data_IF_104688144935
#
_entry.id   IF_104688144935
#
_cell.length_a   1.000
_cell.length_b   1.000
_cell.length_c   1.000
_cell.angle_alpha   90.00
_cell.angle_beta   90.00
_cell.angle_gamma   90.00
#
_symmetry.space_group_name_H-M   'P 1'
#
loop_
_entity.id
_entity.type
_entity.pdbx_description
1 polymer ?
#
# COMPACT_ATOMS: atom_id res chain seq x y z
N UNK A 1 -13.51 -12.01 16.07
CA UNK A 1 -14.81 -11.20 14.84
C UNK A 1 -16.04 -12.04 15.12
N UNK A 2 -15.67 -13.13 14.47
CA UNK A 2 -17.21 -13.77 14.60
C UNK A 2 -17.50 -14.44 15.10
N UNK A 3 -16.66 -15.25 16.79
CA UNK A 3 -16.93 -15.81 17.77
C UNK A 3 -17.58 -14.52 18.82
N UNK A 4 -17.36 -13.30 18.55
CA UNK A 4 -17.57 -12.42 19.32
C UNK A 4 -19.48 -11.40 18.69
N UNK A 5 -19.24 -11.48 17.90
CA UNK A 5 -20.88 -12.01 17.10
C UNK A 5 -21.52 -12.45 17.20
N UNK A 6 -21.12 -13.88 17.09
CA UNK A 6 -22.06 -15.46 17.86
C UNK A 6 -21.44 -16.03 18.25
N UNK A 7 -21.11 -16.15 19.58
CA UNK A 7 -20.95 -16.59 20.50
C UNK A 7 -21.10 -18.65 19.97
N UNK A 8 -20.10 -19.30 19.97
CA UNK A 8 -20.22 -20.50 20.28
C UNK A 8 -20.89 -21.31 18.39
N UNK A 9 -20.84 -20.37 17.45
CA UNK A 9 -21.15 -21.01 16.09
C UNK A 9 -19.87 -21.69 15.68
N UNK A 10 -18.85 -21.50 16.43
CA UNK A 10 -17.34 -22.21 15.94
C UNK A 10 -16.61 -22.97 17.28
N UNK A 11 -17.42 -23.11 18.38
CA UNK A 11 -16.93 -23.38 19.64
C UNK A 11 -15.74 -22.39 20.20
N UNK A 12 -15.10 -23.53 21.27
CA UNK A 12 -14.02 -22.44 21.35
C UNK A 12 -12.59 -22.32 20.87
N UNK A 13 -11.92 -21.51 21.31
CA UNK A 13 -10.74 -20.69 20.33
C UNK A 13 -9.98 -22.22 19.94
N UNK A 14 -10.03 -23.09 21.11
CA UNK A 14 -9.50 -24.29 20.85
C UNK A 14 -9.81 -25.58 20.06
N UNK A 15 -11.08 -25.56 19.69
CA UNK A 15 -11.37 -26.64 18.58
C UNK A 15 -11.15 -25.52 17.55
N UNK A 16 -11.37 -24.52 17.42
CA UNK A 16 -11.52 -23.57 15.78
C UNK A 16 -10.45 -24.22 15.59
N UNK A 17 -9.48 -23.69 16.42
CA UNK A 17 -7.97 -24.09 15.43
C UNK A 17 -7.30 -25.42 15.18
N UNK A 18 -7.98 -26.71 16.10
CA UNK A 18 -8.08 -27.58 15.67
C UNK A 18 -8.68 -28.33 14.83
N UNK A 19 -10.44 -27.91 14.97
CA UNK A 19 -11.05 -28.15 13.21
C UNK A 19 -10.81 -27.39 12.23
N UNK A 20 -10.26 -25.92 12.10
CA UNK A 20 -10.19 -25.44 11.12
C UNK A 20 -8.87 -24.91 10.89
N UNK A 21 -8.26 -23.78 11.74
CA UNK A 21 -6.97 -23.12 11.44
C UNK A 21 -6.02 -24.08 11.36
N UNK A 22 -5.74 -24.97 11.79
CA UNK A 22 -4.40 -25.86 11.68
C UNK A 22 -4.49 -26.55 10.65
N UNK A 23 -5.47 -27.48 10.42
CA UNK A 23 -5.34 -27.87 8.77
C UNK A 23 -5.33 -27.07 7.56
N UNK A 24 -5.94 -26.11 7.79
CA UNK A 24 -5.91 -25.11 6.52
C UNK A 24 -4.78 -24.29 6.39
N UNK A 25 -3.97 -23.90 7.45
CA UNK A 25 -2.61 -23.46 7.81
C UNK A 25 -1.67 -24.53 7.11
N UNK A 26 -1.75 -25.71 6.94
CA UNK A 26 -0.83 -26.97 6.96
C UNK A 26 -1.16 -26.82 5.42
N UNK A 27 -2.43 -27.21 4.39
CA UNK A 27 -2.87 -27.45 3.28
C UNK A 27 -2.14 -25.68 2.47
N UNK A 28 -2.09 -24.90 3.23
CA UNK A 28 -1.63 -23.16 2.55
C UNK A 28 -0.03 -23.56 2.51
N UNK A 29 0.85 -24.39 3.34
CA UNK A 29 2.21 -24.01 3.47
C UNK A 29 2.95 -24.62 1.95
N UNK A 30 3.79 -24.28 1.64
CA UNK A 30 4.59 -24.17 -0.06
C UNK A 30 4.85 -25.72 0.44
N UNK A 31 5.06 -26.54 1.15
CA UNK A 31 5.17 -28.03 1.30
C UNK A 31 4.53 -28.97 1.43
N UNK A 32 2.94 -28.57 1.65
CA UNK A 32 1.74 -29.28 2.08
C UNK A 32 1.77 -30.59 0.66
N UNK A 33 1.49 -31.47 1.19
CA UNK A 33 0.93 -32.58 0.16
C UNK A 33 -0.92 -32.45 -0.32
N UNK A 34 -0.82 -32.86 -1.34
CA UNK A 34 -1.91 -32.98 -1.91
C UNK A 34 -3.63 -33.72 -1.04
N UNK A 35 -2.80 -34.20 0.03
CA UNK A 35 -4.16 -34.95 0.75
C UNK A 35 -4.15 -33.59 1.61
N UNK A 36 -3.27 -32.99 2.11
CA UNK A 36 -3.08 -31.85 2.94
C UNK A 36 -4.34 -30.51 2.41
N UNK A 37 -3.88 -30.08 1.07
CA UNK A 37 -4.34 -29.48 0.26
C UNK A 37 -6.17 -29.48 -0.01
N UNK A 38 -6.53 -30.68 0.08
CA UNK A 38 -7.99 -31.57 0.26
C UNK A 38 -8.19 -30.83 1.10
N UNK A 39 -7.52 -31.59 2.51
CA UNK A 39 -8.68 -31.10 3.72
C UNK A 39 -8.87 -30.48 3.74
N UNK A 40 -7.79 -28.72 3.82
CA UNK A 40 -7.83 -27.58 3.39
C UNK A 40 -9.46 -27.01 3.04
N UNK A 41 -8.79 -27.42 1.69
CA UNK A 41 -10.22 -27.13 1.06
C UNK A 41 -11.59 -27.31 1.64
N UNK A 42 -11.44 -28.55 1.89
CA UNK A 42 -12.77 -29.09 2.48
C UNK A 42 -13.25 -28.53 3.82
N UNK A 43 -12.35 -27.95 5.07
CA UNK A 43 -12.32 -27.29 5.95
C UNK A 43 -12.82 -26.18 5.93
N UNK A 44 -12.09 -25.15 4.33
CA UNK A 44 -12.54 -23.79 4.28
C UNK A 44 -13.89 -23.21 3.85
N UNK A 45 -14.39 -24.56 2.84
CA UNK A 45 -15.72 -24.29 2.89
C UNK A 45 -16.39 -24.80 3.53
N UNK A 46 -16.44 -25.87 4.59
CA UNK A 46 -16.94 -26.01 5.60
C UNK A 46 -17.25 -24.39 7.11
N UNK A 47 -16.24 -23.96 6.80
CA UNK A 47 -15.94 -22.75 7.65
C UNK A 47 -16.74 -21.61 6.74
N UNK A 48 -16.91 -21.37 5.83
CA UNK A 48 -17.57 -20.55 5.15
C UNK A 48 -18.70 -20.71 5.06
N UNK A 49 -19.50 -21.65 4.95
CA UNK A 49 -20.93 -22.36 5.30
C UNK A 49 -21.42 -21.74 6.09
N UNK A 50 -20.68 -21.96 7.45
CA UNK A 50 -21.14 -21.59 8.71
C UNK A 50 -21.29 -20.19 8.82
N UNK A 51 -20.38 -19.43 8.58
CA UNK A 51 -19.66 -18.00 8.44
C UNK A 51 -20.98 -17.19 7.71
N UNK A 52 -21.30 -17.92 6.52
CA UNK A 52 -22.25 -17.03 5.69
C UNK A 52 -23.45 -17.14 6.26
N UNK A 53 -24.13 -17.76 6.77
CA UNK A 53 -25.56 -17.52 7.47
C UNK A 53 -25.70 -16.25 8.58
N UNK A 54 -24.32 -15.93 9.00
CA UNK A 54 -24.16 -14.59 9.94
C UNK A 54 -23.79 -13.58 9.28
N UNK A 55 -23.10 -13.45 8.43
CA UNK A 55 -22.50 -12.26 7.02
C UNK A 55 -23.57 -12.07 5.95
N UNK A 56 -24.00 -10.54 6.16
CA UNK A 56 -25.29 -10.03 4.95
C UNK A 56 -24.03 -9.31 4.05
N UNK A 57 -23.34 -9.61 3.17
CA UNK A 57 -22.56 -8.68 2.00
C UNK A 57 -23.62 -8.65 0.87
N UNK A 58 -23.45 -7.23 0.58
CA UNK A 58 -24.91 -6.62 -0.68
C UNK A 58 -23.38 -5.74 -1.36
N UNK A 59 -23.12 -5.83 -2.55
CA UNK A 59 -22.31 -5.31 -3.28
C UNK A 59 -22.87 -4.29 -3.97
N UNK A 60 -21.61 -3.01 -4.56
CA UNK A 60 -22.28 -1.98 -5.04
C UNK A 60 -22.82 -2.40 -6.45
N UNK A 61 -23.14 -3.45 -7.10
CA UNK A 61 -23.58 -3.81 -7.90
C UNK A 61 -25.09 -3.65 -8.02
N UNK A 62 -25.89 -3.93 -7.18
CA UNK A 62 -27.12 -3.57 -6.64
C UNK A 62 -27.67 -1.91 -7.02
N UNK A 63 -26.45 -0.87 -6.77
CA UNK A 63 -26.60 0.51 -6.67
C UNK A 63 -26.42 0.63 -8.31
N UNK A 64 -25.61 0.00 -9.18
CA UNK A 64 -25.78 0.25 -10.85
C UNK A 64 -26.89 0.43 -11.62
N UNK A 65 -27.72 -0.20 -11.33
CA UNK A 65 -29.20 0.15 -11.84
C UNK A 65 -29.99 1.79 -11.61
N UNK A 66 -29.54 2.44 -10.72
CA UNK A 66 -30.04 3.65 -10.21
C UNK A 66 -28.98 4.93 -10.25
N UNK A 67 -27.79 4.44 -10.39
CA UNK A 67 -26.47 5.35 -10.54
C UNK A 67 -26.05 5.36 -12.11
N UNK A 68 -25.75 6.63 -12.56
CA UNK A 68 -24.41 6.75 -13.50
C UNK A 68 -23.22 5.97 -13.45
N UNK A 69 -22.94 5.32 -14.56
CA UNK A 69 -21.97 4.20 -14.99
C UNK A 69 -21.10 5.01 -14.20
N UNK A 70 -20.22 4.51 -13.30
CA UNK A 70 -18.61 4.37 -12.28
C UNK A 70 -17.79 3.99 -13.69
N UNK A 71 -16.91 4.89 -14.02
CA UNK A 71 -15.91 4.29 -14.89
C UNK A 71 -14.30 4.37 -13.35
N UNK A 72 -13.74 3.34 -13.10
CA UNK A 72 -12.76 3.16 -12.38
C UNK A 72 -10.88 2.96 -13.34
N UNK A 73 -10.63 4.13 -13.83
CA UNK A 73 -9.17 3.85 -14.15
C UNK A 73 -7.77 4.11 -13.23
N UNK A 74 -6.42 2.96 -13.57
CA UNK A 74 -5.69 3.11 -12.64
C UNK A 74 -4.87 3.69 -13.74
N UNK A 75 -4.02 5.07 -13.44
CA UNK A 75 -3.16 5.42 -14.20
C UNK A 75 -1.56 4.72 -13.82
N UNK A 76 -0.77 4.57 -14.42
CA UNK A 76 0.76 3.87 -13.92
C UNK A 76 1.41 5.30 -14.13
N UNK A 77 1.84 6.12 -13.77
CA UNK A 77 2.83 7.46 -13.71
C UNK A 77 4.27 7.08 -13.81
N UNK A 78 4.47 7.24 -14.60
CA UNK A 78 6.37 7.45 -14.32
C UNK A 78 7.04 8.41 -13.55
N UNK A 79 7.97 7.80 -12.90
CA UNK A 79 8.66 8.53 -11.98
C UNK A 79 9.60 10.09 -12.95
N UNK A 80 9.68 11.37 -12.48
CA UNK A 80 10.34 12.22 -13.07
C UNK A 80 11.75 12.46 -13.04
N UNK A 81 13.20 12.73 -13.71
CA UNK A 81 14.51 12.61 -13.86
C UNK A 81 14.88 12.55 -12.68
N UNK A 82 14.31 13.63 -11.50
CA UNK A 82 15.09 14.22 -10.32
C UNK A 82 14.05 13.17 -9.63
N UNK A 83 13.16 13.26 -9.45
CA UNK A 83 12.62 11.91 -8.69
C UNK A 83 13.10 10.31 -8.26
N UNK A 84 13.51 10.05 -9.83
CA UNK A 84 14.30 8.75 -10.02
C UNK A 84 15.94 9.17 -9.56
N UNK A 85 16.46 10.00 -9.58
CA UNK A 85 17.72 10.58 -8.94
C UNK A 85 17.29 10.35 -7.04
N UNK A 86 16.76 11.09 -6.64
CA UNK A 86 16.68 11.08 -5.77
C UNK A 86 16.28 9.78 -5.14
N UNK A 87 15.23 9.03 -6.08
CA UNK A 87 14.92 7.86 -5.42
C UNK A 87 15.83 6.61 -5.40
N UNK A 88 16.87 6.45 -6.01
CA UNK A 88 17.90 5.80 -6.26
C UNK A 88 18.66 5.94 -5.26
N UNK A 89 19.31 7.39 -5.29
CA UNK A 89 20.49 7.76 -3.69
C UNK A 89 19.63 7.66 -2.64
N UNK A 90 18.17 7.86 -2.49
CA UNK A 90 17.90 7.51 -1.39
C UNK A 90 17.83 6.22 -0.10
N UNK A 91 17.54 5.16 -1.96
CA UNK A 91 17.34 3.69 -1.24
C UNK A 91 18.55 3.26 -1.17
N UNK A 92 19.94 3.10 -2.13
CA UNK A 92 21.57 3.00 -2.30
C UNK A 92 21.71 3.32 -0.02
N UNK A 93 21.38 4.49 0.27
CA UNK A 93 21.77 5.07 1.76
C UNK A 93 20.95 4.21 2.40
N UNK A 94 19.46 4.07 2.62
CA UNK A 94 18.98 3.16 2.84
C UNK A 94 18.94 1.93 3.23
N UNK A 95 19.02 1.41 2.20
CA UNK A 95 20.20 -0.26 2.38
C UNK A 95 21.05 0.07 2.86
N UNK A 96 21.95 0.53 2.63
CA UNK A 96 23.25 0.47 3.38
C UNK A 96 22.92 0.53 4.73
N UNK A 97 22.42 1.34 5.29
CA UNK A 97 21.89 1.73 6.69
C UNK A 97 21.33 0.64 7.33
N UNK A 98 19.98 0.51 6.55
CA UNK A 98 19.13 -0.73 7.29
C UNK A 98 19.99 -2.30 7.24
N UNK A 99 21.40 -2.42 6.55
CA UNK A 99 22.21 -3.49 6.46
C UNK A 99 23.51 -3.67 7.49
N UNK A 100 23.75 -2.54 7.65
CA UNK A 100 24.86 -2.54 8.80
C UNK A 100 24.51 -2.65 10.42
N UNK A 101 23.46 -2.41 10.52
CA UNK A 101 23.01 -2.25 12.46
C UNK A 101 22.01 -3.68 12.44
N UNK A 102 22.93 -4.39 13.19
CA UNK A 102 22.28 -5.18 13.94
C UNK A 102 21.15 -5.13 15.41
N UNK A 103 20.03 -5.02 14.94
CA UNK A 103 19.19 -4.48 16.41
C UNK A 103 19.35 -2.74 16.73
N UNK A 104 20.10 -2.17 16.41
CA UNK A 104 20.18 -0.68 16.90
C UNK A 104 19.69 0.52 15.48
N UNK A 105 18.05 1.25 15.05
CA UNK A 105 17.93 1.33 13.81
C UNK A 105 18.05 3.13 14.59
N UNK A 106 18.42 4.15 14.23
CA UNK A 106 17.92 5.34 13.76
C UNK A 106 16.41 5.72 13.18
N UNK A 107 16.75 4.79 12.09
CA UNK A 107 15.63 5.26 11.33
C UNK A 107 14.89 3.68 11.18
N UNK A 108 13.76 3.30 11.22
CA UNK A 108 12.98 2.44 10.91
C UNK A 108 12.61 2.03 9.69
N UNK A 109 12.64 0.92 8.95
CA UNK A 109 11.76 0.91 7.93
C UNK A 109 10.68 1.18 7.46
N UNK A 110 10.08 1.62 8.66
CA UNK A 110 8.58 2.06 8.53
C UNK A 110 8.79 3.60 7.90
N UNK A 111 9.76 4.50 8.43
CA UNK A 111 9.91 5.60 8.17
C UNK A 111 10.78 5.63 6.68
N UNK A 112 12.00 4.61 6.16
CA UNK A 112 12.09 5.09 4.74
C UNK A 112 10.94 4.92 3.81
N UNK A 113 10.16 4.17 4.08
CA UNK A 113 8.76 3.77 3.07
C UNK A 113 8.43 4.73 3.46
N UNK A 114 7.93 4.88 3.99
CA UNK A 114 7.15 6.95 4.84
C UNK A 114 7.54 7.60 3.29
N UNK A 115 8.47 7.61 3.62
CA UNK A 115 9.89 9.01 2.94
C UNK A 115 9.53 8.67 1.29
N UNK A 116 10.13 7.52 1.10
CA UNK A 116 9.46 6.92 -0.51
C UNK A 116 8.30 7.42 -0.97
N UNK A 117 7.33 7.01 -0.05
CA UNK A 117 6.14 7.58 -0.40
C UNK A 117 6.10 8.69 -0.75
N UNK A 118 6.48 9.68 -0.20
CA UNK A 118 6.12 11.35 -0.23
C UNK A 118 7.18 11.68 -1.01
N UNK A 119 8.30 11.39 -1.76
CA UNK A 119 9.27 11.50 -2.89
C UNK A 119 8.60 11.07 -3.96
N UNK A 120 7.89 10.05 -4.23
CA UNK A 120 6.93 9.64 -5.54
C UNK A 120 5.23 10.63 -5.27
N UNK A 121 5.16 11.34 -4.19
CA UNK A 121 3.96 11.97 -4.50
C UNK A 121 4.34 13.39 -5.01
N UNK A 122 5.50 13.96 -4.61
CA UNK A 122 6.33 15.38 -4.83
C UNK A 122 7.73 15.54 -4.32
N UNK A 123 8.67 15.63 -4.53
CA UNK A 123 10.01 15.95 -3.86
C UNK A 123 10.13 17.28 -3.21
N UNK A 124 9.22 17.52 -2.86
CA UNK A 124 9.44 19.12 -2.14
C UNK A 124 8.83 18.19 -0.93
N UNK A 125 8.52 17.06 -0.50
CA UNK A 125 7.51 16.83 0.26
C UNK A 125 8.67 16.09 1.46
N UNK A 126 9.92 16.10 0.74
CA UNK A 126 11.24 15.30 1.38
C UNK A 126 12.43 16.09 2.05
N UNK A 127 12.24 17.53 1.15
CA UNK A 127 12.86 18.63 0.87
C UNK A 127 13.53 19.08 2.67
N UNK A 128 12.35 19.51 3.48
CA UNK A 128 12.84 19.94 4.36
C UNK A 128 13.53 18.68 5.52
N UNK A 129 13.60 18.06 5.48
CA UNK A 129 14.26 16.61 5.84
C UNK A 129 15.87 16.61 5.32
N UNK A 130 15.89 16.77 3.92
CA UNK A 130 17.30 16.96 3.39
C UNK A 130 18.02 18.45 3.85
N UNK A 131 17.26 19.93 4.41
CA UNK A 131 17.52 20.52 5.07
C UNK A 131 18.25 20.50 6.36
N UNK A 132 17.33 19.96 6.91
CA UNK A 132 17.59 19.52 8.33
C UNK A 132 18.65 18.53 8.33
N UNK A 133 18.88 17.49 7.34
CA UNK A 133 20.33 16.84 7.48
C UNK A 133 19.90 15.58 8.08
N UNK A 134 18.67 15.23 8.85
CA UNK A 134 17.95 13.67 8.79
C UNK A 134 18.89 12.90 8.58
N UNK A 135 18.98 12.14 9.27
CA UNK A 135 20.00 10.34 8.80
C UNK A 135 19.12 10.06 7.55
N UNK A 136 20.32 9.91 6.52
CA UNK A 136 20.01 9.15 4.97
C UNK A 136 19.13 10.51 4.30
N UNK A 137 19.44 11.80 4.53
CA UNK A 137 18.74 12.84 3.79
C UNK A 137 19.80 13.54 3.02
N UNK A 138 20.74 13.68 4.18
CA UNK A 138 22.04 14.57 3.93
C UNK A 138 22.69 14.77 2.37
N UNK A 139 22.39 13.47 2.08
CA UNK A 139 23.30 13.06 0.36
C UNK A 139 22.50 13.14 -0.38
N UNK A 140 21.20 13.76 -0.19
CA UNK A 140 20.16 14.21 -1.40
C UNK A 140 20.03 15.61 -1.65
N UNK A 141 20.50 16.61 -0.62
CA UNK A 141 20.59 17.92 -0.91
C UNK A 141 21.04 18.30 -2.10
N UNK A 142 21.90 17.90 -2.56
CA UNK A 142 22.92 18.24 -4.09
C UNK A 142 22.18 17.70 -5.28
N UNK A 143 21.12 16.82 -5.15
CA UNK A 143 20.29 16.75 -6.21
C UNK A 143 19.06 17.82 -6.46
N UNK A 144 18.69 18.42 -5.53
CA UNK A 144 18.04 19.32 -6.14
C UNK A 144 18.75 20.37 -6.57
N UNK A 145 17.25 21.14 -7.89
CA UNK A 145 17.90 22.35 -8.56
C UNK A 145 18.18 23.28 -7.94
N UNK A 146 19.03 24.05 -8.03
CA UNK A 146 19.54 25.59 -7.53
C UNK A 146 18.22 26.19 -7.49
N UNK A 147 17.96 26.91 -6.33
CA UNK A 147 16.24 28.01 -6.11
C UNK A 147 15.63 27.08 -6.14
N UNK A 148 15.36 25.99 -5.48
CA UNK A 148 14.27 24.74 -5.44
C UNK A 148 13.65 25.59 -4.34
N UNK A 149 12.32 25.84 -4.36
CA UNK A 149 11.48 26.41 -3.16
C UNK A 149 10.08 25.50 -3.03
N UNK A 150 9.70 25.20 -1.60
CA UNK A 150 8.82 24.79 -1.20
C UNK A 150 7.31 25.04 -1.64
N UNK A 151 7.68 26.50 -1.67
CA UNK A 151 6.33 27.40 -1.66
C UNK A 151 5.35 27.90 -3.01
N UNK A 152 6.65 27.06 -3.87
CA UNK A 152 6.03 27.22 -5.23
C UNK A 152 5.96 25.53 -5.45
N UNK A 153 4.78 24.96 -5.57
CA UNK A 153 4.67 23.71 -6.59
C UNK A 153 4.94 23.61 -7.82
N UNK A 154 5.98 23.00 -8.65
CA UNK A 154 5.86 22.81 -9.80
C UNK A 154 5.66 21.55 -10.26
N UNK A 155 4.46 21.14 -10.84
CA UNK A 155 3.98 20.15 -11.29
C UNK A 155 5.12 18.97 -12.03
N UNK A 156 6.50 19.72 -12.87
CA UNK A 156 6.96 18.75 -13.66
C UNK A 156 7.71 18.23 -12.99
N UNK A 157 7.79 18.18 -11.36
CA UNK A 157 8.84 17.76 -10.78
C UNK A 157 8.32 16.55 -10.06
N UNK A 158 7.05 16.29 -10.27
CA UNK A 158 6.47 15.19 -10.14
C UNK A 158 5.37 14.38 -11.21
N UNK A 159 5.62 13.05 -11.63
CA UNK A 159 4.82 12.13 -12.42
C UNK A 159 3.13 12.13 -11.74
N UNK A 160 3.48 12.23 -10.65
CA UNK A 160 1.92 11.90 -10.20
C UNK A 160 0.98 13.71 -10.61
N UNK A 161 1.96 14.49 -9.93
CA UNK A 161 1.63 15.73 -10.35
C UNK A 161 1.08 16.26 -11.45
N UNK A 162 2.24 15.78 -12.40
CA UNK A 162 1.63 15.90 -14.26
C UNK A 162 0.80 15.64 -14.40
N UNK A 163 0.53 14.31 -14.38
CA UNK A 163 -0.74 13.86 -14.55
C UNK A 163 -1.91 14.34 -13.71
N UNK A 164 -1.85 14.80 -12.68
CA UNK A 164 -3.08 15.66 -12.19
C UNK A 164 -3.31 16.95 -12.81
N UNK A 165 -2.39 17.94 -13.06
CA UNK A 165 -2.46 18.84 -13.53
C UNK A 165 -3.04 18.97 -15.10
N UNK A 166 -3.10 17.90 -15.87
CA UNK A 166 -3.22 17.68 -17.09
C UNK A 166 -4.74 17.23 -17.49
N UNK A 167 -5.11 16.37 -16.11
CA UNK A 167 -6.81 15.94 -16.13
C UNK A 167 -7.37 17.03 -15.57
N UNK A 168 -6.72 18.04 -14.69
CA UNK A 168 -7.36 19.26 -14.38
C UNK A 168 -7.69 20.07 -15.34
N UNK A 169 -6.54 20.55 -16.06
CA UNK A 169 -6.78 21.34 -17.34
C UNK A 169 -7.77 20.66 -18.53
N UNK A 170 -7.83 19.30 -18.36
CA UNK A 170 -8.88 18.94 -19.44
C UNK A 170 -10.45 19.22 -19.00
N UNK A 171 -10.23 18.56 -17.25
CA UNK A 171 -11.70 18.58 -16.69
C UNK A 171 -12.69 20.05 -17.13
N UNK A 172 -11.61 21.13 -16.53
CA UNK A 172 -12.43 22.43 -16.98
C UNK A 172 -12.25 23.19 -18.14
N UNK A 173 -11.83 21.88 -19.37
CA UNK A 173 -11.93 22.64 -20.86
C UNK A 173 -13.24 21.79 -21.01
N UNK A 174 -13.60 20.84 -20.84
CA UNK A 174 -14.57 19.93 -21.08
C UNK A 174 -15.62 20.60 -20.16
N UNK A 175 -15.71 21.13 -18.47
CA UNK A 175 -17.11 21.60 -18.25
C UNK A 175 -17.74 22.74 -18.87
N UNK A 176 -19.46 22.17 -19.25
CA UNK A 176 -20.23 23.22 -19.96
C UNK A 176 -20.28 24.39 -18.89
N UNK A 177 -20.39 25.14 -19.09
CA UNK A 177 -20.88 26.90 -18.13
C UNK A 177 -22.04 26.68 -18.21
#
# INVERSE_FOLDING_TARGET
>A
LVHFVNSGILGTASEFRTKFENPIRRGRDAGGSDKEVQQAQEKLQELNHIVNRCIIRRTQALLTKYLPVKIEQVICCKLMPLQVDLYKKFVETGITELGASNGKFSQSALSIITSLKKLCNHPALIFEKCLEKVDGFAKLLPIFPQGFNVKTVDPVLSGKMIVLDYLLAVIKATEPL
#
